data_IF_490354635645
#
_entry.id   IF_490354635645
#
_cell.length_a   1.000
_cell.length_b   1.000
_cell.length_c   1.000
_cell.angle_alpha   90.00
_cell.angle_beta   90.00
_cell.angle_gamma   90.00
#
_symmetry.space_group_name_H-M   'P 1'
#
loop_
_entity.id
_entity.type
_entity.pdbx_description
1 polymer ?
#
# COMPACT_ATOMS: atom_id res chain seq x y z
N UNK A 1 -3.59 14.68 9.29
CA UNK A 1 -4.16 13.80 7.99
C UNK A 1 -3.02 14.29 6.94
N UNK A 2 -2.42 13.37 6.23
CA UNK A 2 -1.16 13.27 5.37
C UNK A 2 -2.05 13.45 4.40
N UNK A 3 -0.85 14.16 3.05
CA UNK A 3 -1.20 14.50 1.85
C UNK A 3 -1.17 13.08 0.76
N UNK A 4 -2.06 12.62 0.71
CA UNK A 4 -2.20 11.48 -0.54
C UNK A 4 -1.54 11.55 -1.86
N UNK A 5 -0.42 11.16 -1.48
CA UNK A 5 0.23 10.88 -3.27
C UNK A 5 0.58 9.28 -3.94
N UNK A 6 -0.01 9.23 -5.18
CA UNK A 6 0.46 8.48 -6.11
C UNK A 6 1.75 8.42 -6.71
N UNK A 7 1.99 6.98 -6.94
CA UNK A 7 3.06 7.17 -8.27
C UNK A 7 2.63 6.20 -8.96
N UNK A 8 3.19 6.50 -10.35
CA UNK A 8 2.65 6.18 -11.72
C UNK A 8 2.78 4.89 -11.85
N UNK A 9 3.58 3.95 -10.49
CA UNK A 9 3.71 2.36 -10.80
C UNK A 9 2.46 1.76 -9.95
N UNK A 10 2.41 2.80 -8.94
CA UNK A 10 0.98 2.18 -7.79
C UNK A 10 -0.39 2.44 -8.78
N UNK A 11 -0.66 3.43 -9.74
CA UNK A 11 -1.65 3.47 -10.47
C UNK A 11 -1.67 2.49 -11.96
N UNK A 12 -0.88 2.43 -12.41
CA UNK A 12 -0.72 0.57 -13.29
C UNK A 12 -0.99 -0.52 -12.79
N UNK A 13 -0.60 -0.60 -11.49
CA UNK A 13 -0.77 -2.03 -10.66
C UNK A 13 -2.24 -1.83 -9.60
N UNK A 14 -2.72 -1.06 -9.73
CA UNK A 14 -4.23 -0.43 -9.44
C UNK A 14 -5.28 -0.61 -10.42
N UNK A 15 -4.64 -0.67 -11.78
CA UNK A 15 -5.57 -1.21 -12.59
C UNK A 15 -5.60 -2.28 -12.70
N UNK A 16 -4.36 -3.17 -13.04
CA UNK A 16 -3.93 -4.40 -12.99
C UNK A 16 -4.97 -5.36 -11.79
N UNK A 17 -4.66 -5.16 -10.46
CA UNK A 17 -5.28 -5.38 -9.02
C UNK A 17 -7.26 -5.37 -9.88
N UNK A 18 -7.46 -4.41 -10.40
CA UNK A 18 -9.02 -3.94 -10.50
C UNK A 18 -9.33 -4.94 -11.71
N UNK A 19 -8.62 -5.25 -12.69
CA UNK A 19 -8.97 -6.15 -13.83
C UNK A 19 -8.65 -7.61 -13.11
N UNK A 20 -7.84 -7.94 -12.19
CA UNK A 20 -8.60 -9.23 -11.66
C UNK A 20 -9.01 -9.49 -11.00
N UNK A 21 -10.10 -8.44 -10.42
CA UNK A 21 -11.47 -8.54 -9.52
C UNK A 21 -11.04 -8.48 -8.47
N UNK A 22 -10.06 -7.69 -7.99
CA UNK A 22 -9.47 -7.03 -6.79
C UNK A 22 -10.75 -6.43 -5.94
N UNK A 23 -10.93 -6.60 -4.66
CA UNK A 23 -11.99 -5.65 -4.08
C UNK A 23 -11.38 -4.40 -3.55
N UNK A 24 -11.19 -3.39 -4.37
CA UNK A 24 -10.97 -1.62 -4.05
C UNK A 24 -11.35 -0.87 -2.86
N UNK A 25 -12.52 -1.74 -2.10
CA UNK A 25 -12.96 -1.00 -1.41
C UNK A 25 -12.17 -1.56 0.10
N UNK A 26 -11.77 -2.48 -0.26
CA UNK A 26 -10.45 -2.73 1.04
C UNK A 26 -9.28 -2.41 0.91
N UNK A 27 -9.21 -1.57 -0.35
CA UNK A 27 -8.12 -0.67 -0.52
C UNK A 27 -7.87 0.41 0.03
N UNK A 28 -9.33 1.21 -0.16
CA UNK A 28 -10.03 2.75 0.04
C UNK A 28 -9.93 2.80 1.78
N UNK A 29 -10.56 1.42 2.67
CA UNK A 29 -10.77 1.49 4.13
C UNK A 29 -8.85 1.76 4.13
N UNK A 30 -8.12 0.98 4.13
CA UNK A 30 -6.67 1.09 4.50
C UNK A 30 -6.04 2.82 4.23
N UNK A 31 -6.27 2.76 2.52
CA UNK A 31 -5.87 4.09 2.60
C UNK A 31 -6.48 5.49 3.44
N UNK A 32 -7.94 5.57 3.79
CA UNK A 32 -8.46 6.36 4.65
C UNK A 32 -7.59 6.04 6.32
N UNK A 33 -7.18 5.08 7.38
CA UNK A 33 -6.86 4.44 8.01
C UNK A 33 -5.15 5.27 8.26
N UNK A 34 -4.74 4.83 6.66
CA UNK A 34 -2.93 5.65 7.20
C UNK A 34 -3.40 6.95 6.96
N UNK A 35 -3.96 7.71 5.94
CA UNK A 35 -4.00 9.43 5.86
C UNK A 35 -4.90 9.84 7.08
N UNK A 36 -5.27 9.72 7.98
CA UNK A 36 -5.88 9.64 8.99
C UNK A 36 -5.12 9.52 10.29
N UNK A 37 -3.79 8.74 9.93
CA UNK A 37 -2.82 8.46 11.03
C UNK A 37 -3.18 7.27 11.96
N UNK A 38 -4.59 6.77 11.24
CA UNK A 38 -5.29 5.98 12.66
C UNK A 38 -4.16 4.60 12.67
N UNK A 39 -4.48 3.97 14.11
CA UNK A 39 -3.53 2.63 14.28
C UNK A 39 -4.02 1.42 13.23
N UNK A 40 -3.24 0.98 12.54
CA UNK A 40 -3.82 -0.76 11.67
C UNK A 40 -3.85 -1.46 12.38
N UNK A 41 -4.92 -2.29 11.99
CA UNK A 41 -5.10 -3.32 12.90
C UNK A 41 -3.51 -4.59 12.45
N UNK A 42 -3.75 -5.34 13.19
CA UNK A 42 -2.67 -6.84 13.27
C UNK A 42 -2.69 -7.13 12.25
N UNK A 43 -3.52 -7.32 11.73
CA UNK A 43 -4.25 -8.08 10.18
C UNK A 43 -3.56 -7.69 9.33
N UNK A 44 -3.44 -6.65 9.09
CA UNK A 44 -2.96 -6.22 7.83
C UNK A 44 -1.29 -6.25 8.12
N UNK A 45 -0.37 -6.67 9.15
CA UNK A 45 1.00 -7.02 9.06
C UNK A 45 2.11 -6.10 8.11
N UNK A 46 1.76 -5.26 8.77
CA UNK A 46 2.03 -3.49 8.91
C UNK A 46 3.63 -3.43 9.15
N UNK A 47 4.22 -3.48 8.19
CA UNK A 47 6.24 -3.63 8.60
C UNK A 47 6.86 -2.99 8.18
N UNK A 48 7.67 -2.36 8.21
CA UNK A 48 8.82 -1.24 7.55
C UNK A 48 9.55 -2.42 6.50
N UNK A 49 9.82 -2.21 5.24
CA UNK A 49 10.97 -2.62 4.58
C UNK A 49 12.35 -2.34 4.55
N UNK A 50 13.49 -3.22 4.65
CA UNK A 50 14.93 -3.04 4.81
C UNK A 50 15.49 -3.16 3.18
N UNK A 51 16.48 -2.51 3.25
CA UNK A 51 17.53 -2.71 2.30
C UNK A 51 17.39 -1.90 1.34
N UNK A 52 17.45 -1.79 -0.09
CA UNK A 52 16.76 -0.91 -0.88
C UNK A 52 15.24 -0.16 -0.85
N UNK A 53 14.33 -0.99 -0.10
CA UNK A 53 13.79 -0.57 0.00
C UNK A 53 13.95 0.26 1.93
N UNK A 54 14.71 0.74 1.83
CA UNK A 54 14.50 1.58 3.42
C UNK A 54 13.85 2.49 3.10
N UNK A 55 12.99 2.46 4.15
CA UNK A 55 11.93 3.75 5.09
C UNK A 55 10.51 3.59 4.02
N UNK A 56 10.51 2.31 3.25
CA UNK A 56 8.81 1.65 2.24
C UNK A 56 8.89 1.25 3.71
N UNK A 57 7.21 0.73 4.03
CA UNK A 57 6.45 0.10 4.50
C UNK A 57 5.45 -0.89 3.93
N UNK A 58 5.38 -1.89 4.20
CA UNK A 58 4.91 -2.68 3.52
C UNK A 58 3.15 -3.47 4.23
N UNK A 59 2.13 -3.69 4.11
CA UNK A 59 1.08 -4.30 4.60
C UNK A 59 0.21 -5.02 3.42
N UNK A 60 -0.28 -6.30 4.16
CA UNK A 60 -1.43 -7.34 3.49
C UNK A 60 -2.85 -6.63 3.60
N UNK A 61 -3.22 -5.81 2.07
CA UNK A 61 -4.81 -5.80 2.50
C UNK A 61 -5.53 -7.51 2.27
N UNK A 62 -4.84 -8.40 1.58
CA UNK A 62 -5.46 -9.81 1.35
C UNK A 62 -4.41 -10.37 1.96
N UNK A 63 -3.98 -11.99 1.68
CA UNK A 63 -3.23 -12.70 2.04
C UNK A 63 -1.71 -12.75 1.03
N UNK A 64 -2.36 -12.10 -0.39
CA UNK A 64 -1.66 -12.06 -1.20
C UNK A 64 -1.77 -10.84 -2.13
N UNK A 65 -2.14 -9.95 -1.46
CA UNK A 65 -2.47 -8.85 -1.91
C UNK A 65 -2.08 -7.71 -0.83
N UNK A 66 -0.56 -7.15 -1.38
CA UNK A 66 0.14 -5.93 -0.68
C UNK A 66 0.09 -4.76 -0.85
N UNK A 67 0.62 -3.97 -0.53
CA UNK A 67 0.52 -2.38 -0.59
C UNK A 67 1.98 -2.14 -0.31
N UNK A 68 2.06 -1.13 -1.08
CA UNK A 68 3.70 -0.75 -0.85
C UNK A 68 4.01 0.82 -0.48
N UNK A 69 3.89 1.54 0.60
CA UNK A 69 3.83 2.88 0.59
C UNK A 69 4.98 3.82 1.65
N UNK A 70 5.00 4.84 1.12
CA UNK A 70 6.00 5.56 2.28
C UNK A 70 5.66 7.09 2.45
N UNK A 71 5.85 7.16 3.59
CA UNK A 71 5.43 7.74 4.89
C UNK A 71 6.27 9.05 5.17
N UNK A 72 6.23 10.33 5.05
CA UNK A 72 6.89 11.63 5.48
C UNK A 72 6.04 12.68 6.14
N UNK A 73 6.71 13.18 6.98
CA UNK A 73 6.23 14.38 7.77
C UNK A 73 4.71 14.90 7.60
N UNK A 74 4.45 15.29 5.61
CA UNK A 74 3.20 15.64 5.59
C UNK A 74 2.63 15.14 4.40
N UNK A 75 3.14 13.92 3.86
CA UNK A 75 2.47 13.12 3.06
C UNK A 75 2.53 11.76 3.22
N UNK A 76 1.51 10.94 2.99
CA UNK A 76 1.90 9.60 2.15
C UNK A 76 1.97 8.99 0.68
N UNK A 77 2.69 8.44 0.21
CA UNK A 77 3.22 8.38 -1.23
C UNK A 77 2.59 6.60 -1.31
N UNK A 78 1.66 6.30 -2.00
CA UNK A 78 1.65 4.87 -2.37
C UNK A 78 2.14 4.44 -3.74
N UNK A 79 3.34 3.65 -3.47
CA UNK A 79 4.27 3.35 -4.27
C UNK A 79 3.90 2.01 -5.30
N UNK A 80 3.62 1.20 -4.50
CA UNK A 80 3.47 0.04 -5.40
C UNK A 80 1.85 -0.69 -5.05
N UNK A 81 1.28 -1.82 -6.13
CA UNK A 81 0.06 -3.04 -4.89
C UNK A 81 0.01 -3.51 -6.04
N UNK A 82 0.22 -4.90 -5.26
CA UNK A 82 0.03 -5.62 -6.08
C UNK A 82 0.65 -7.79 -5.26
N UNK A 83 0.34 -8.72 -6.10
CA UNK A 83 0.77 -9.98 -5.38
C UNK A 83 2.05 -9.84 -4.70
N UNK A 84 2.71 -11.01 -3.77
CA UNK A 84 3.88 -10.99 -3.93
C UNK A 84 4.89 -10.68 -5.05
N UNK A 85 4.28 -11.81 -6.46
CA UNK A 85 5.57 -11.88 -7.46
C UNK A 85 4.99 -10.51 -8.56
N UNK A 86 4.18 -9.72 -7.92
CA UNK A 86 3.69 -8.30 -9.11
C UNK A 86 5.23 -7.53 -8.46
N UNK A 87 5.25 -7.29 -7.03
CA UNK A 87 6.14 -6.72 -6.56
C UNK A 87 8.02 -6.97 -5.78
N UNK A 88 8.34 -8.12 -6.06
CA UNK A 88 9.19 -8.86 -5.78
C UNK A 88 9.95 -9.67 -6.38
N UNK A 89 9.03 -10.28 -7.84
CA UNK A 89 9.81 -11.12 -8.94
C UNK A 89 10.01 -10.60 -10.05
#
# INVERSE_FOLDING_TARGET
MLELHYSNSFLKSLKRSKKRGKNINKLEKVIDILVNEQTLEVKYRNHKLSGDYTGYWELHIEPDWLLVYKVTDKKIILTDIGTHSDLFE
#
